data_IF_895384514790
#
_entry.id   IF_895384514790
#
_cell.length_a   1.000
_cell.length_b   1.000
_cell.length_c   1.000
_cell.angle_alpha   90.00
_cell.angle_beta   90.00
_cell.angle_gamma   90.00
#
_symmetry.space_group_name_H-M   'P 1'
#
loop_
_entity.id
_entity.type
_entity.pdbx_description
1 polymer ?
#
# COMPACT_ATOMS: atom_id res chain seq x y z
N UNK A 1 -41.56 -9.67 67.47
CA UNK A 1 -40.92 -11.02 68.14
C UNK A 1 -40.76 -12.43 67.27
N UNK A 2 -39.27 -12.57 66.98
CA UNK A 2 -38.80 -14.35 66.85
C UNK A 2 -38.80 -14.72 65.08
N UNK A 3 -37.48 -14.64 65.32
CA UNK A 3 -36.57 -15.02 64.31
C UNK A 3 -36.93 -16.34 63.34
N UNK A 4 -36.72 -16.56 62.27
CA UNK A 4 -35.70 -17.57 61.86
C UNK A 4 -35.28 -17.27 60.43
N UNK A 5 -34.54 -17.90 60.26
CA UNK A 5 -33.24 -17.96 58.97
C UNK A 5 -33.76 -19.04 58.18
N UNK A 6 -33.01 -19.09 56.77
CA UNK A 6 -32.64 -20.35 55.74
C UNK A 6 -31.99 -19.50 54.54
N UNK A 7 -30.97 -19.28 54.46
CA UNK A 7 -29.67 -20.09 53.61
C UNK A 7 -29.96 -19.81 52.34
N UNK A 8 -29.34 -19.40 51.62
CA UNK A 8 -28.94 -18.31 50.53
C UNK A 8 -28.04 -20.24 49.81
N UNK A 9 -28.38 -20.70 48.96
CA UNK A 9 -27.81 -21.52 48.11
C UNK A 9 -27.34 -20.45 46.60
N UNK A 10 -26.20 -20.70 46.34
CA UNK A 10 -25.08 -20.58 45.02
C UNK A 10 -25.66 -21.17 43.65
N UNK A 11 -25.60 -20.09 42.30
CA UNK A 11 -25.14 -20.66 41.33
C UNK A 11 -25.23 -19.21 40.81
N UNK A 12 -23.97 -18.77 40.30
CA UNK A 12 -23.16 -19.22 39.46
C UNK A 12 -23.18 -18.91 37.73
N UNK A 13 -22.83 -17.53 37.34
CA UNK A 13 -22.52 -17.07 36.56
C UNK A 13 -21.61 -16.32 36.43
N UNK A 14 -19.76 -17.15 36.25
CA UNK A 14 -19.43 -15.61 36.06
C UNK A 14 -18.93 -15.63 34.18
N UNK A 15 -19.73 -14.52 33.48
CA UNK A 15 -19.48 -14.20 32.82
C UNK A 15 -18.00 -13.31 32.35
N UNK A 16 -17.06 -14.52 32.57
CA UNK A 16 -15.81 -13.43 31.95
C UNK A 16 -15.69 -13.15 30.87
N UNK A 17 -16.18 -12.16 30.24
CA UNK A 17 -16.07 -12.01 28.90
C UNK A 17 -14.55 -11.70 28.84
N UNK A 18 -14.14 -12.41 27.94
CA UNK A 18 -12.66 -12.90 27.28
C UNK A 18 -12.77 -11.58 26.14
N UNK A 19 -12.71 -10.37 26.48
CA UNK A 19 -12.28 -9.22 25.38
C UNK A 19 -10.78 -10.19 24.73
N UNK A 20 -10.98 -10.79 23.76
CA UNK A 20 -10.52 -11.06 22.63
C UNK A 20 -9.60 -9.84 21.81
N UNK A 21 -8.59 -9.46 22.43
CA UNK A 21 -7.75 -8.58 21.66
C UNK A 21 -7.52 -8.89 20.63
N UNK A 22 -8.23 -8.78 19.48
CA UNK A 22 -7.52 -8.64 17.35
C UNK A 22 -6.26 -8.21 17.55
N UNK A 23 -5.20 -9.16 17.25
CA UNK A 23 -4.14 -8.55 17.09
C UNK A 23 -3.52 -7.27 16.51
N UNK A 24 -3.60 -6.00 16.49
CA UNK A 24 -3.12 -4.77 16.01
C UNK A 24 -1.94 -5.37 15.20
N UNK A 25 -2.63 -5.51 13.87
CA UNK A 25 -1.72 -5.37 12.35
C UNK A 25 -0.94 -4.77 12.47
N UNK A 26 0.11 -4.57 12.86
CA UNK A 26 1.20 -3.59 12.49
C UNK A 26 1.12 -2.91 10.97
N UNK A 27 0.96 -1.51 10.40
CA UNK A 27 0.96 -1.30 9.27
C UNK A 27 2.10 -2.06 8.20
N UNK A 28 3.46 -2.44 9.24
CA UNK A 28 4.31 -2.99 8.20
C UNK A 28 3.96 -4.68 7.77
N UNK A 29 3.20 -5.03 8.48
CA UNK A 29 2.70 -6.25 7.79
C UNK A 29 1.75 -6.50 6.82
N UNK A 30 0.81 -5.26 6.47
CA UNK A 30 -0.20 -5.54 5.14
C UNK A 30 0.37 -4.79 4.23
N UNK A 31 0.18 -5.52 3.06
CA UNK A 31 0.31 -5.60 1.68
C UNK A 31 -0.39 -4.41 1.02
N UNK A 32 0.14 -3.71 0.28
CA UNK A 32 -0.34 -2.64 -0.87
C UNK A 32 -0.64 -3.28 -1.97
N UNK A 33 -2.13 -3.22 -1.90
CA UNK A 33 -2.39 -3.49 -3.56
C UNK A 33 -3.37 -2.20 -4.56
N UNK A 34 -2.34 -2.17 -5.57
CA UNK A 34 -2.98 -0.87 -6.32
C UNK A 34 -3.69 -1.75 -7.64
N UNK A 35 -4.65 -1.35 -8.38
CA UNK A 35 -5.63 -1.77 -9.36
C UNK A 35 -5.31 -0.93 -10.38
N UNK A 36 -4.71 -1.44 -11.88
CA UNK A 36 -5.14 -1.09 -12.66
C UNK A 36 -6.24 -1.48 -13.87
N UNK A 37 -7.19 -0.49 -14.70
CA UNK A 37 -7.69 -1.42 -15.92
C UNK A 37 -7.02 -1.04 -16.99
N UNK A 38 -6.83 -1.81 -17.78
CA UNK A 38 -6.02 -2.12 -18.86
C UNK A 38 -7.16 -2.31 -20.16
N UNK A 39 -7.92 -2.36 -20.08
CA UNK A 39 -9.02 -3.25 -20.98
C UNK A 39 -9.85 -2.51 -21.89
N UNK A 40 -9.03 -1.68 -22.85
CA UNK A 40 -10.40 -0.54 -23.79
C UNK A 40 -11.83 -0.71 -23.58
N UNK A 41 -12.47 0.76 -24.48
CA UNK A 41 -13.79 0.45 -24.34
C UNK A 41 -15.02 -0.43 -23.36
N UNK A 42 -14.68 -1.07 -22.21
CA UNK A 42 -14.91 -1.31 -21.55
C UNK A 42 -14.76 -1.60 -20.01
N UNK A 43 -16.11 -0.58 -19.75
CA UNK A 43 -16.01 -0.53 -18.02
C UNK A 43 -16.39 -1.79 -17.49
N UNK A 44 -15.65 -1.45 -16.11
CA UNK A 44 -16.11 -2.83 -15.40
C UNK A 44 -16.43 -2.72 -14.03
N UNK A 45 -16.50 -4.12 -12.93
CA UNK A 45 -16.81 -4.33 -12.21
C UNK A 45 -15.89 -4.94 -11.16
N UNK A 46 -15.21 -4.95 -9.97
CA UNK A 46 -14.24 -5.63 -9.62
C UNK A 46 -14.53 -5.80 -8.26
N UNK A 47 -14.60 -7.40 -8.21
CA UNK A 47 -15.46 -8.12 -7.22
C UNK A 47 -13.17 -9.03 -6.37
N UNK A 48 -13.70 -8.70 -4.93
CA UNK A 48 -12.62 -9.35 -3.91
C UNK A 48 -13.28 -10.17 -3.15
N UNK A 49 -13.31 -11.71 -2.82
CA UNK A 49 -13.61 -12.43 -2.54
C UNK A 49 -15.44 -12.73 -2.57
N UNK A 50 -15.69 -12.29 -4.07
CA UNK A 50 -17.24 -11.95 -4.06
C UNK A 50 -18.33 -10.67 -3.43
N UNK A 51 -17.29 -10.06 -3.03
CA UNK A 51 -17.47 -8.83 -2.26
C UNK A 51 -17.44 -7.69 -3.42
N UNK A 52 -18.42 -6.68 -4.14
CA UNK A 52 -17.91 -5.67 -5.14
C UNK A 52 -17.04 -4.24 -4.35
N UNK A 53 -16.06 -4.74 -4.94
CA UNK A 53 -15.18 -3.51 -4.51
C UNK A 53 -14.44 -2.40 -4.95
N UNK A 54 -14.73 -2.20 -6.27
CA UNK A 54 -14.46 -1.19 -7.22
C UNK A 54 -16.13 -0.83 -8.03
N UNK A 55 -16.90 -0.30 -8.76
CA UNK A 55 -17.68 -0.21 -9.10
C UNK A 55 -17.32 0.69 -10.94
N UNK A 56 -18.20 0.13 -11.43
CA UNK A 56 -18.17 1.37 -12.29
C UNK A 56 -16.32 1.48 -13.42
N UNK A 57 -15.82 0.93 -12.84
CA UNK A 57 -14.11 0.97 -12.86
C UNK A 57 -13.85 1.24 -14.81
N UNK A 58 -13.05 2.41 -14.98
CA UNK A 58 -12.95 2.86 -16.59
C UNK A 58 -11.74 2.55 -17.21
N UNK A 59 -11.70 2.46 -18.45
CA UNK A 59 -10.34 2.36 -19.01
C UNK A 59 -9.52 3.41 -18.93
N UNK A 60 -7.84 2.89 -18.98
CA UNK A 60 -6.99 3.74 -18.06
C UNK A 60 -6.81 4.14 -16.80
N UNK A 61 -7.72 3.94 -16.03
CA UNK A 61 -7.59 4.68 -14.53
C UNK A 61 -7.15 3.25 -13.30
N UNK A 62 -6.53 4.12 -12.61
CA UNK A 62 -5.65 3.46 -11.22
C UNK A 62 -6.37 3.54 -9.91
N UNK A 63 -6.43 2.60 -9.26
CA UNK A 63 -7.64 2.42 -8.36
C UNK A 63 -6.54 2.17 -6.81
N UNK A 64 -6.45 2.55 -5.61
CA UNK A 64 -5.43 2.45 -4.84
C UNK A 64 -4.53 3.13 -4.60
N UNK A 65 -2.77 3.37 -3.65
CA UNK A 65 -3.04 1.57 -3.10
C UNK A 65 -4.09 1.43 -1.81
N UNK A 66 -4.44 -0.20 -1.73
CA UNK A 66 -5.39 -0.49 -0.52
C UNK A 66 -4.28 -1.17 0.24
N UNK A 67 -4.61 -0.71 1.66
CA UNK A 67 -3.68 -1.65 2.68
C UNK A 67 -4.50 -2.82 2.78
N UNK A 68 -4.27 -3.90 3.04
CA UNK A 68 -4.87 -5.17 3.29
C UNK A 68 -4.11 -6.29 3.67
N UNK A 69 -4.21 -6.59 5.14
CA UNK A 69 -3.46 -8.22 5.67
C UNK A 69 -3.53 -9.12 4.10
N UNK A 70 -2.26 -9.47 4.38
CA UNK A 70 -1.33 -10.44 3.94
C UNK A 70 -2.56 -12.21 4.03
N UNK A 71 -2.37 -12.43 2.80
CA UNK A 71 -3.20 -13.34 2.78
C UNK A 71 -3.54 -13.63 1.01
N UNK A 72 -4.41 -14.62 0.63
CA UNK A 72 -4.78 -15.00 -0.73
C UNK A 72 -6.51 -14.37 -0.84
N UNK A 73 -6.05 -13.63 -1.93
CA UNK A 73 -8.08 -12.88 -2.30
C UNK A 73 -8.39 -13.31 -4.05
N UNK A 74 -9.45 -13.51 -3.41
CA UNK A 74 -10.01 -14.52 -4.96
C UNK A 74 -10.92 -12.85 -6.21
N UNK A 75 -9.84 -12.47 -6.91
CA UNK A 75 -10.59 -11.47 -7.88
C UNK A 75 -11.02 -11.69 -9.11
N UNK A 76 -12.37 -11.11 -9.38
CA UNK A 76 -13.57 -11.88 -10.26
C UNK A 76 -13.95 -10.30 -10.80
N UNK A 77 -13.43 -9.86 -12.45
CA UNK A 77 -13.76 -8.85 -12.76
C UNK A 77 -14.97 -9.25 -13.98
N UNK A 78 -16.04 -8.44 -13.49
CA UNK A 78 -17.43 -8.64 -14.84
C UNK A 78 -17.93 -7.36 -15.37
N UNK A 79 -18.55 -7.49 -16.04
CA UNK A 79 -19.57 -6.58 -16.73
C UNK A 79 -20.19 -5.50 -15.92
N UNK A 80 -20.10 -4.00 -16.20
CA UNK A 80 -20.84 -3.62 -15.09
C UNK A 80 -22.48 -3.65 -14.85
N UNK A 81 -22.79 -2.93 -14.09
CA UNK A 81 -23.85 -3.72 -13.13
C UNK A 81 -24.47 -5.04 -13.03
N UNK A 82 -23.29 -5.58 -13.08
CA UNK A 82 -23.41 -7.61 -12.50
C UNK A 82 -24.20 -7.35 -11.58
N UNK A 83 -25.54 -8.72 -11.53
CA UNK A 83 -25.73 -8.81 -10.21
C UNK A 83 -25.16 -9.29 -9.41
N UNK A 84 -24.32 -10.46 -9.80
CA UNK A 84 -23.11 -10.89 -8.54
C UNK A 84 -21.69 -11.18 -9.51
N UNK A 85 -20.78 -11.94 -8.52
CA UNK A 85 -19.70 -12.26 -9.53
C UNK A 85 -19.76 -13.91 -10.14
N UNK A 86 -20.57 -14.37 -10.49
CA UNK A 86 -21.06 -15.88 -10.85
C UNK A 86 -20.19 -15.77 -12.22
N UNK A 87 -20.47 -14.76 -12.92
CA UNK A 87 -20.45 -14.79 -14.68
C UNK A 87 -19.33 -13.69 -14.64
N UNK A 88 -18.00 -13.91 -14.29
CA UNK A 88 -17.03 -13.38 -14.46
C UNK A 88 -16.50 -12.98 -15.90
N UNK A 89 -15.96 -11.59 -16.74
CA UNK A 89 -15.55 -11.62 -17.98
C UNK A 89 -13.86 -11.52 -17.49
N UNK A 90 -13.84 -11.89 -16.90
CA UNK A 90 -12.02 -12.12 -15.94
C UNK A 90 -11.65 -12.79 -14.91
N UNK A 91 -11.44 -14.17 -14.67
CA UNK A 91 -11.16 -14.99 -13.46
C UNK A 91 -12.09 -15.94 -12.97
N UNK A 92 -12.33 -16.26 -12.32
CA UNK A 92 -11.72 -15.97 -10.82
C UNK A 92 -10.38 -15.70 -10.72
N UNK A 93 -9.61 -14.81 -10.66
CA UNK A 93 -7.84 -15.15 -10.41
C UNK A 93 -7.21 -15.19 -8.85
N UNK A 94 -6.42 -15.58 -8.30
CA UNK A 94 -5.92 -16.18 -7.02
C UNK A 94 -4.70 -15.00 -7.32
N UNK A 95 -4.96 -14.07 -6.38
CA UNK A 95 -3.70 -12.80 -6.35
C UNK A 95 -3.27 -13.12 -4.61
N UNK A 96 -1.98 -13.20 -4.43
CA UNK A 96 -1.29 -14.16 -3.29
C UNK A 96 -0.79 -12.38 -2.66
N UNK A 97 -0.62 -12.45 -1.69
CA UNK A 97 0.06 -10.95 -0.99
C UNK A 97 0.49 -11.40 0.24
N UNK A 98 1.84 -10.92 0.12
CA UNK A 98 2.77 -11.24 0.96
C UNK A 98 3.00 -10.07 1.78
N UNK A 99 3.11 -10.46 3.36
CA UNK A 99 3.06 -9.04 4.21
C UNK A 99 3.84 -7.84 3.86
N UNK A 100 3.30 -7.05 3.54
CA UNK A 100 4.55 -5.57 3.83
C UNK A 100 4.95 -5.22 2.04
N UNK A 101 4.42 -6.52 1.33
CA UNK A 101 4.80 -6.39 -0.20
C UNK A 101 3.95 -5.23 -1.23
N UNK A 102 4.48 -4.69 -2.14
CA UNK A 102 3.68 -3.49 -3.15
C UNK A 102 3.56 -4.41 -3.80
N UNK A 103 2.12 -4.52 -4.36
CA UNK A 103 1.68 -5.29 -5.37
C UNK A 103 0.52 -4.13 -6.29
N UNK A 104 0.53 -4.56 -8.01
CA UNK A 104 -0.43 -4.17 -8.64
C UNK A 104 -0.97 -5.05 -9.80
N UNK A 105 -2.10 -5.16 -9.27
CA UNK A 105 -3.46 -6.48 -10.09
C UNK A 105 -3.86 -5.05 -11.19
N UNK A 106 -3.54 -5.84 -12.62
CA UNK A 106 -3.76 -5.36 -13.55
C UNK A 106 -4.96 -6.12 -14.75
N UNK A 107 -6.33 -5.39 -15.02
CA UNK A 107 -6.77 -6.16 -15.57
C UNK A 107 -6.36 -5.66 -16.92
N UNK A 108 -6.32 -6.77 -18.17
CA UNK A 108 -5.10 -6.53 -19.54
C UNK A 108 -6.20 -7.19 -20.41
N UNK A 109 -5.55 -6.94 -21.52
CA UNK A 109 -5.72 -7.99 -22.90
C UNK A 109 -4.42 -8.58 -22.88
N UNK A 110 -4.79 -9.85 -23.17
CA UNK A 110 -3.80 -10.90 -23.21
C UNK A 110 -2.97 -10.49 -25.11
N UNK A 111 -2.01 -11.50 -25.26
CA UNK A 111 -1.28 -10.99 -26.56
C UNK A 111 -2.57 -11.19 -28.19
N UNK A 112 -3.26 -12.17 -27.49
CA UNK A 112 -4.30 -12.55 -28.71
C UNK A 112 -5.95 -11.87 -28.10
N UNK A 113 -5.80 -10.75 -27.70
CA UNK A 113 -7.01 -9.88 -27.43
C UNK A 113 -7.81 -10.50 -26.66
N UNK A 114 -7.51 -11.50 -25.82
CA UNK A 114 -8.22 -11.94 -24.42
C UNK A 114 -8.19 -11.40 -23.23
N UNK A 115 -9.26 -10.81 -22.66
CA UNK A 115 -9.68 -10.30 -21.49
C UNK A 115 -8.49 -11.25 -20.11
N UNK A 116 -7.60 -10.44 -19.48
CA UNK A 116 -6.83 -11.56 -18.41
C UNK A 116 -6.66 -10.42 -17.43
N UNK A 117 -6.35 -11.33 -16.35
CA UNK A 117 -5.45 -10.29 -15.47
C UNK A 117 -3.72 -10.98 -14.57
N UNK A 118 -3.15 -9.79 -14.38
CA UNK A 118 -1.91 -10.01 -14.06
C UNK A 118 -1.87 -9.71 -12.59
N UNK A 119 -0.88 -9.89 -12.23
CA UNK A 119 -0.69 -9.55 -10.12
C UNK A 119 1.10 -9.29 -10.81
N UNK A 120 1.52 -8.25 -10.48
CA UNK A 120 2.77 -7.63 -10.33
C UNK A 120 3.17 -7.45 -9.00
N UNK A 121 4.57 -7.67 -8.57
CA UNK A 121 5.09 -7.02 -7.36
C UNK A 121 6.15 -6.16 -7.47
N UNK A 122 5.46 -5.35 -7.29
CA UNK A 122 6.57 -4.02 -7.70
C UNK A 122 7.65 -4.42 -6.40
N UNK A 123 8.83 -3.68 -6.94
CA UNK A 123 10.50 -3.59 -6.85
C UNK A 123 10.58 -2.37 -5.75
N UNK A 124 10.72 -2.79 -4.63
CA UNK A 124 10.58 -1.80 -3.28
C UNK A 124 12.07 -1.50 -3.18
N UNK A 125 13.02 -1.91 -3.73
CA UNK A 125 14.57 -2.02 -3.41
C UNK A 125 15.38 -0.55 -3.49
N UNK A 126 16.17 -0.18 -2.72
CA UNK A 126 16.48 1.01 -2.52
C UNK A 126 17.26 2.05 -3.95
N UNK A 127 16.43 2.50 -3.97
CA UNK A 127 16.89 3.68 -5.07
C UNK A 127 18.88 4.77 -5.06
N UNK A 128 19.42 4.44 -5.48
CA UNK A 128 20.74 5.30 -5.56
C UNK A 128 20.62 6.74 -5.21
N UNK A 129 20.82 7.23 -4.95
CA UNK A 129 21.31 9.02 -4.95
C UNK A 129 21.48 9.41 -6.06
N UNK A 130 20.48 10.31 -7.33
CA UNK A 130 20.47 10.38 -8.18
C UNK A 130 20.10 10.34 -9.49
N UNK A 131 19.55 8.44 -9.10
CA UNK A 131 18.90 7.74 -9.83
C UNK A 131 17.23 7.79 -9.57
N UNK A 132 16.47 7.44 -10.39
CA UNK A 132 15.18 6.70 -10.32
C UNK A 132 15.24 5.36 -11.11
N UNK A 133 14.04 4.86 -10.56
CA UNK A 133 13.64 3.27 -10.95
C UNK A 133 12.63 3.61 -12.22
N UNK A 134 12.80 2.71 -13.16
CA UNK A 134 11.72 3.05 -14.56
C UNK A 134 11.92 1.51 -14.63
N UNK A 135 10.51 0.84 -14.31
CA UNK A 135 10.00 -0.70 -14.88
C UNK A 135 8.97 -0.39 -16.25
N UNK A 136 8.83 -0.79 -16.99
CA UNK A 136 7.96 -1.08 -18.25
C UNK A 136 7.45 -2.32 -18.38
N UNK A 137 5.77 -2.55 -17.97
CA UNK A 137 5.01 -3.43 -18.23
C UNK A 137 4.31 -3.25 -19.60
N UNK A 138 4.79 -4.63 -20.18
CA UNK A 138 3.64 -4.89 -21.43
C UNK A 138 2.39 -5.25 -21.47
N UNK A 139 1.75 -4.71 -21.13
CA UNK A 139 0.27 -5.28 -20.84
C UNK A 139 -0.90 -4.90 -22.11
N UNK A 140 -0.24 -4.99 -23.17
CA UNK A 140 -1.55 -4.73 -24.58
C UNK A 140 -1.35 -6.11 -25.44
N UNK A 141 -2.26 -6.18 -25.96
CA UNK A 141 -2.43 -7.13 -27.32
C UNK A 141 -1.44 -6.83 -28.27
N UNK A 142 -0.75 -7.03 -28.40
CA UNK A 142 0.00 -6.39 -29.64
C UNK A 142 1.26 -7.65 -29.11
N UNK A 143 2.43 -8.25 -30.33
CA UNK A 143 3.22 -8.75 -30.07
C UNK A 143 4.56 -8.07 -29.38
N UNK A 144 5.60 -8.57 -28.99
CA UNK A 144 6.65 -8.21 -28.43
C UNK A 144 7.38 -7.24 -28.78
N UNK A 145 7.71 -6.07 -27.99
CA UNK A 145 7.96 -4.92 -28.50
C UNK A 145 9.64 -4.70 -28.04
N UNK A 146 9.79 -3.35 -28.44
CA UNK A 146 10.87 -2.30 -28.13
C UNK A 146 10.54 -1.28 -27.38
N UNK A 147 10.99 -1.10 -26.16
CA UNK A 147 11.06 0.25 -25.65
C UNK A 147 12.74 1.15 -25.75
N UNK A 148 11.88 2.50 -26.80
CA UNK A 148 13.27 3.18 -27.03
C UNK A 148 13.28 4.68 -26.01
N UNK A 149 14.56 5.06 -25.38
CA UNK A 149 14.82 6.14 -24.70
C UNK A 149 15.24 6.92 -26.02
N UNK A 150 15.30 8.59 -25.96
CA UNK A 150 15.59 9.13 -27.17
C UNK A 150 16.02 8.40 -28.24
N UNK A 151 14.80 7.85 -28.72
CA UNK A 151 14.86 7.11 -29.72
C UNK A 151 16.13 5.65 -30.02
N UNK A 152 16.67 5.52 -28.80
CA UNK A 152 17.85 4.23 -28.63
C UNK A 152 17.04 3.34 -27.72
N UNK A 153 17.22 1.68 -28.45
CA UNK A 153 16.44 0.64 -27.76
C UNK A 153 17.10 0.62 -26.45
N UNK A 154 16.50 0.58 -25.21
CA UNK A 154 17.26 0.16 -23.83
C UNK A 154 16.31 -0.64 -23.55
N UNK A 155 15.30 -1.11 -24.11
CA UNK A 155 14.62 -2.28 -23.71
C UNK A 155 14.33 -3.55 -25.26
N UNK A 156 14.47 -4.78 -25.33
CA UNK A 156 14.21 -5.41 -26.54
C UNK A 156 13.49 -6.35 -26.19
N UNK A 157 12.54 -7.08 -27.33
CA UNK A 157 12.06 -7.60 -27.08
C UNK A 157 11.26 -8.17 -25.84
N UNK A 158 10.78 -7.32 -25.29
CA UNK A 158 9.46 -7.33 -24.46
C UNK A 158 7.71 -7.78 -24.96
N UNK A 159 7.91 -9.22 -23.76
CA UNK A 159 6.23 -9.68 -24.56
C UNK A 159 5.27 -9.21 -23.35
N UNK A 160 3.99 -9.52 -23.79
CA UNK A 160 3.37 -9.29 -22.51
C UNK A 160 2.73 -11.07 -22.07
N UNK A 161 3.18 -10.80 -20.72
CA UNK A 161 2.50 -10.06 -19.88
C UNK A 161 3.83 -9.53 -18.42
N UNK A 162 5.08 -9.31 -19.51
CA UNK A 162 6.31 -9.71 -19.10
C UNK A 162 6.74 -8.23 -18.32
N UNK A 163 7.68 -7.46 -17.82
CA UNK A 163 8.18 -6.09 -17.20
C UNK A 163 9.75 -6.38 -17.21
N UNK A 164 10.39 -4.99 -17.21
CA UNK A 164 11.70 -4.91 -17.00
C UNK A 164 11.54 -3.56 -16.31
N UNK A 165 12.65 -3.51 -14.92
CA UNK A 165 13.22 -2.18 -14.45
C UNK A 165 14.49 -2.51 -14.52
N UNK A 166 14.75 -1.09 -14.68
CA UNK A 166 16.14 -0.02 -15.44
C UNK A 166 16.37 0.60 -14.25
N UNK A 167 17.14 0.61 -13.17
CA UNK A 167 17.99 2.09 -12.67
C UNK A 167 18.31 2.84 -14.02
N UNK A 168 17.88 4.00 -13.80
CA UNK A 168 17.82 5.30 -14.84
C UNK A 168 18.62 6.60 -14.37
N UNK A 169 18.58 8.05 -15.11
CA UNK A 169 19.41 9.10 -14.07
C UNK A 169 18.02 9.58 -14.41
N UNK A 170 17.87 10.61 -13.17
CA UNK A 170 16.57 11.40 -12.51
C UNK A 170 16.58 12.86 -13.71
N UNK A 171 15.42 12.60 -14.14
CA UNK A 171 15.32 13.74 -15.38
C UNK A 171 13.90 13.34 -16.15
N UNK A 172 14.17 14.20 -17.51
CA UNK A 172 12.83 14.03 -18.57
C UNK A 172 13.65 13.50 -19.71
N UNK A 173 12.97 12.15 -20.00
CA UNK A 173 13.50 11.48 -21.37
C UNK A 173 12.55 11.32 -22.30
N UNK A 174 12.40 11.54 -23.16
CA UNK A 174 11.34 10.88 -24.24
C UNK A 174 11.32 9.64 -24.71
N UNK A 175 10.47 8.57 -24.53
CA UNK A 175 10.43 7.54 -24.51
C UNK A 175 8.90 6.85 -25.76
N UNK A 176 9.53 6.36 -26.41
CA UNK A 176 8.44 5.12 -27.03
C UNK A 176 8.60 3.93 -27.21
N UNK A 177 7.66 3.30 -27.70
CA UNK A 177 7.33 1.62 -27.93
C UNK A 177 7.39 1.76 -29.22
N UNK A 178 8.09 0.46 -30.09
CA UNK A 178 8.01 0.04 -31.17
C UNK A 178 7.94 -1.30 -31.34
N UNK A 179 7.53 -1.88 -32.53
CA UNK A 179 7.57 -3.44 -32.62
C UNK A 179 9.18 -3.64 -32.63
N UNK A 180 8.92 -5.11 -32.28
CA UNK A 180 10.71 -5.63 -31.62
C UNK A 180 11.56 -5.62 -32.86
N UNK A 181 12.59 -5.18 -33.06
CA UNK A 181 13.76 -4.91 -34.36
C UNK A 181 13.09 -3.84 -35.16
N UNK A 182 11.99 -3.21 -35.33
CA UNK A 182 12.14 -1.98 -35.06
C UNK A 182 12.43 -0.46 -34.71
N UNK A 183 11.94 0.37 -35.23
CA UNK A 183 12.47 2.21 -34.72
C UNK A 183 11.35 2.65 -35.38
N UNK A 184 10.06 2.20 -35.89
CA UNK A 184 8.04 3.31 -36.02
C UNK A 184 7.93 2.78 -34.59
N UNK A 185 7.51 3.90 -34.31
CA UNK A 185 6.61 3.93 -33.08
C UNK A 185 5.78 3.53 -32.88
N UNK A 186 4.89 2.68 -32.59
CA UNK A 186 3.37 2.41 -32.15
C UNK A 186 2.71 2.95 -31.01
N UNK A 187 3.33 3.48 -29.62
CA UNK A 187 3.21 4.47 -29.14
C UNK A 187 4.33 5.42 -28.49
N UNK A 188 3.80 6.44 -28.84
CA UNK A 188 4.75 8.22 -28.26
C UNK A 188 5.36 8.35 -29.46
N UNK A 189 6.32 9.47 -29.32
CA UNK A 189 6.79 9.84 -28.24
C UNK A 189 6.11 10.24 -27.51
N UNK A 190 6.10 10.13 -26.19
CA UNK A 190 5.66 10.54 -24.96
C UNK A 190 7.57 11.28 -24.09
N UNK A 191 7.22 12.48 -23.47
CA UNK A 191 7.89 12.79 -22.58
C UNK A 191 7.69 11.95 -21.57
N UNK A 192 8.62 11.44 -20.53
CA UNK A 192 8.29 10.79 -19.27
C UNK A 192 9.24 11.54 -18.23
N UNK A 193 9.19 12.10 -16.80
CA UNK A 193 9.12 12.86 -16.22
C UNK A 193 9.64 11.47 -14.79
N UNK A 194 11.28 11.50 -14.86
CA UNK A 194 11.55 10.77 -13.50
C UNK A 194 11.93 10.74 -12.78
N UNK A 195 11.33 11.10 -11.18
CA UNK A 195 11.88 12.07 -9.97
C UNK A 195 13.07 11.29 -9.58
N UNK A 196 14.18 11.85 -8.99
CA UNK A 196 15.00 11.23 -7.85
C UNK A 196 14.21 10.15 -6.86
N UNK A 197 14.79 9.17 -6.92
CA UNK A 197 14.39 8.43 -5.63
C UNK A 197 12.88 8.13 -5.72
N UNK A 198 12.71 7.78 -6.97
CA UNK A 198 11.05 7.31 -7.51
C UNK A 198 10.99 6.39 -8.46
N UNK A 199 10.39 5.51 -7.75
CA UNK A 199 9.96 3.96 -9.32
C UNK A 199 8.91 4.92 -9.89
N UNK A 200 9.27 4.76 -11.01
CA UNK A 200 8.24 4.69 -12.23
C UNK A 200 7.72 3.65 -12.93
N UNK A 201 6.31 3.03 -12.58
CA UNK A 201 5.99 2.33 -13.45
C UNK A 201 5.21 2.77 -14.60
N UNK A 202 5.72 2.42 -15.91
CA UNK A 202 4.75 2.61 -17.39
C UNK A 202 4.11 1.35 -17.66
N UNK A 203 2.95 1.89 -18.10
CA UNK A 203 2.43 0.52 -18.52
C UNK A 203 1.57 0.78 -20.27
N UNK A 204 2.40 -0.30 -20.84
CA UNK A 204 1.72 0.23 -22.48
C UNK A 204 0.59 -0.80 -22.53
N UNK A 205 -0.71 -0.34 -22.46
CA UNK A 205 -2.05 -1.53 -22.71
C UNK A 205 -2.44 -1.16 -24.25
N UNK A 206 -3.65 -1.83 -24.30
CA UNK A 206 -4.76 -1.31 -25.25
C UNK A 206 -4.52 -2.82 -26.52
N UNK A 207 -5.10 -2.72 -27.45
CA UNK A 207 -4.98 -3.52 -28.78
C UNK A 207 -4.24 -3.12 -29.85
N UNK A 208 -3.28 -3.17 -30.40
CA UNK A 208 -2.62 -3.14 -31.84
C UNK A 208 -3.41 -3.50 -32.89
N UNK A 209 -4.28 -4.45 -32.65
CA UNK A 209 -5.26 -4.82 -33.92
C UNK A 209 -6.18 -3.60 -34.47
N UNK A 210 -6.67 -2.95 -32.97
CA UNK A 210 -7.79 -2.11 -32.66
C UNK A 210 -7.14 -0.70 -32.94
N UNK A 211 -6.08 -0.62 -32.99
CA UNK A 211 -5.66 0.96 -32.84
C UNK A 211 -5.72 1.35 -31.90
N UNK A 212 -5.84 1.18 -30.03
CA UNK A 212 -5.99 2.18 -29.38
C UNK A 212 -5.11 1.42 -28.60
N UNK A 213 -3.79 1.68 -28.97
CA UNK A 213 -2.73 1.19 -27.61
C UNK A 213 -2.71 2.86 -27.35
N UNK A 214 -2.24 2.68 -25.64
CA UNK A 214 -1.95 4.03 -24.99
C UNK A 214 -0.92 3.47 -23.97
N UNK A 215 -0.70 4.78 -22.88
CA UNK A 215 0.16 4.59 -21.68
C UNK A 215 -0.52 4.90 -20.73
N UNK A 216 -0.71 4.47 -19.72
CA UNK A 216 -0.62 4.76 -17.89
C UNK A 216 0.16 4.69 -17.22
N UNK A 217 0.91 5.56 -16.09
CA UNK A 217 2.29 5.55 -15.22
C UNK A 217 1.46 5.60 -13.65
N UNK A 218 2.24 4.99 -13.25
CA UNK A 218 2.44 5.27 -11.70
C UNK A 218 3.77 5.18 -11.20
N UNK A 219 3.65 6.19 -10.39
CA UNK A 219 4.37 6.32 -9.10
C UNK A 219 4.38 5.87 -7.51
N UNK A 220 5.60 5.38 -7.25
CA UNK A 220 5.54 5.15 -6.29
C UNK A 220 7.01 4.97 -5.39
N UNK A 221 6.87 5.81 -4.18
CA UNK A 221 7.68 6.50 -3.25
C UNK A 221 8.50 6.02 -2.39
N UNK A 222 9.34 6.87 -1.46
CA UNK A 222 9.83 5.85 -0.25
C UNK A 222 10.93 5.03 -0.15
N UNK A 223 11.30 4.96 -1.28
CA UNK A 223 12.62 4.15 -1.70
C UNK A 223 14.14 5.09 -2.22
N UNK A 224 13.75 6.77 -1.61
CA UNK A 224 15.10 6.98 -1.30
C UNK A 224 16.16 6.57 -0.57
N UNK A 225 17.55 6.49 -1.04
CA UNK A 225 18.53 6.48 -0.50
C UNK A 225 18.99 7.44 1.04
N UNK A 226 19.25 6.89 2.28
CA UNK A 226 19.64 8.46 3.37
C UNK A 226 20.92 9.31 2.44
N UNK A 227 20.73 10.41 2.41
CA UNK A 227 21.76 11.37 1.93
C UNK A 227 23.47 10.91 2.28
N UNK A 228 23.81 11.45 1.47
CA UNK A 228 25.45 10.64 1.85
C UNK A 228 25.85 12.08 2.92
N UNK A 229 26.04 11.26 4.06
CA UNK A 229 27.18 11.79 4.90
C UNK A 229 28.19 12.84 4.40
N UNK A 230 27.95 14.25 4.55
CA UNK A 230 29.23 15.18 4.47
C UNK A 230 30.31 15.19 5.38
N UNK A 231 30.95 15.00 4.50
CA UNK A 231 32.72 14.79 5.85
C UNK A 231 32.89 16.02 6.67
N UNK A 232 32.40 16.38 7.91
CA UNK A 232 32.13 17.56 8.85
C UNK A 232 30.94 17.80 9.41
N UNK A 233 30.05 16.85 9.14
CA UNK A 233 28.35 17.18 9.51
C UNK A 233 28.48 16.59 11.20
N UNK A 234 28.55 17.63 12.06
CA UNK A 234 27.81 17.33 13.56
C UNK A 234 26.89 16.58 13.46
N UNK A 235 26.67 15.46 14.26
CA UNK A 235 25.46 15.16 14.54
C UNK A 235 24.75 15.76 14.79
N UNK A 236 23.35 16.21 14.69
CA UNK A 236 22.44 16.81 15.01
C UNK A 236 22.40 15.89 16.50
N UNK A 237 22.46 17.32 17.49
CA UNK A 237 21.99 16.52 19.15
C UNK A 237 20.45 16.02 18.92
N UNK A 238 20.43 15.33 19.19
CA UNK A 238 19.03 14.53 19.61
C UNK A 238 18.80 15.39 21.29
N UNK A 239 17.59 16.07 21.13
CA UNK A 239 17.08 16.68 21.94
C UNK A 239 15.92 15.82 22.67
N UNK A 240 16.30 14.80 23.52
CA UNK A 240 15.74 13.89 24.08
C UNK A 240 15.05 14.55 25.67
N UNK A 241 14.14 15.16 24.47
CA UNK A 241 12.90 16.00 26.00
C UNK A 241 11.71 14.77 26.30
N UNK A 242 12.24 13.78 27.31
CA UNK A 242 11.38 12.73 27.40
C UNK A 242 11.81 11.99 28.44
N UNK A 243 11.80 11.70 29.75
CA UNK A 243 12.22 10.64 30.59
C UNK A 243 13.25 10.29 31.33
N UNK A 244 14.04 10.86 32.29
CA UNK A 244 14.19 10.75 33.48
C UNK A 244 14.04 9.40 33.93
N UNK A 245 14.89 7.83 33.99
CA UNK A 245 15.00 6.83 35.25
C UNK A 245 16.50 6.60 34.99
N UNK A 246 16.32 6.74 36.16
CA UNK A 246 17.53 6.87 37.28
C UNK A 246 18.99 5.47 37.46
N UNK A 247 19.69 5.41 36.67
CA UNK A 247 20.97 4.75 37.12
C UNK A 247 22.08 5.41 38.08
N UNK A 248 21.92 5.18 39.25
CA UNK A 248 23.50 5.26 40.19
C UNK A 248 22.83 4.92 41.26
N UNK A 249 23.00 4.38 42.24
CA UNK A 249 24.19 3.52 42.60
C UNK A 249 24.49 4.17 44.13
N UNK A 250 23.99 3.25 45.07
CA UNK A 250 24.51 3.00 46.33
C UNK A 250 24.23 3.63 47.73
N UNK A 251 24.18 3.29 48.58
CA UNK A 251 24.11 3.65 49.88
C UNK A 251 22.98 4.36 50.60
N UNK A 252 22.30 3.42 51.73
CA UNK A 252 22.50 3.18 52.89
C UNK A 252 21.14 4.01 53.74
N UNK A 253 19.97 4.12 54.48
CA UNK A 253 20.09 3.79 55.62
C UNK A 253 17.95 3.79 55.95
N UNK A 254 18.13 2.37 56.84
CA UNK A 254 16.91 2.38 57.28
C UNK A 254 16.80 3.27 58.47
N UNK A 255 15.19 3.51 58.39
CA UNK A 255 14.64 3.52 60.23
C UNK A 255 12.91 4.13 59.97
N UNK A 256 12.23 3.66 60.19
CA UNK A 256 11.37 3.52 61.32
C UNK A 256 10.48 5.39 61.17
N UNK A 257 8.88 5.37 61.46
CA UNK A 257 8.00 5.63 62.26
C UNK A 257 8.17 7.14 62.79
N UNK A 258 6.66 7.35 62.69
CA UNK A 258 6.27 8.30 63.47
C UNK A 258 4.98 9.27 62.82
N UNK A 259 4.00 8.74 63.60
CA UNK A 259 2.53 9.35 64.07
C UNK A 259 2.73 10.69 64.26
N UNK A 260 2.16 11.68 63.90
CA UNK A 260 1.51 12.72 64.68
C UNK A 260 1.50 13.94 63.82
N UNK A 261 -0.35 13.89 63.17
CA UNK A 261 -0.79 14.86 64.64
C UNK A 261 0.12 16.48 64.63
N UNK A 262 -0.79 17.63 63.46
CA UNK A 262 -0.86 19.32 63.87
C UNK A 262 -2.02 19.46 62.90
N UNK A 263 -3.56 19.54 63.89
CA UNK A 263 -4.51 20.24 63.51
C UNK A 263 -4.04 21.97 63.54
N UNK A 264 -4.75 22.80 62.49
CA UNK A 264 -4.97 24.04 63.06
C UNK A 264 -5.99 24.64 61.73
N UNK A 265 -7.03 24.23 61.81
CA UNK A 265 -8.37 25.39 62.02
C UNK A 265 -8.07 26.95 61.38
N UNK A 266 -8.70 27.78 60.58
CA UNK A 266 -9.99 27.34 60.73
C UNK A 266 -10.89 28.87 59.69
N UNK A 267 -11.60 28.79 58.78
CA UNK A 267 -12.60 30.00 58.60
C UNK A 267 -13.57 29.30 57.45
N UNK A 268 -14.82 28.97 57.93
CA UNK A 268 -15.85 29.30 57.59
C UNK A 268 -16.47 30.41 57.50
N UNK A 269 -16.78 30.85 56.56
CA UNK A 269 -18.04 32.23 56.54
C UNK A 269 -18.97 31.86 55.29
N UNK A 270 -19.64 31.50 56.16
CA UNK A 270 -20.72 31.43 55.43
C UNK A 270 -22.00 32.90 55.74
N UNK A 271 -22.35 33.70 54.40
CA UNK A 271 -23.64 34.61 54.44
C UNK A 271 -23.65 35.21 52.72
N UNK A 272 -24.68 35.16 52.60
CA UNK A 272 -26.35 34.79 53.09
C UNK A 272 -27.33 35.30 51.20
N UNK A 273 -28.34 34.81 51.14
CA UNK A 273 -29.73 34.90 50.70
C UNK A 273 -29.34 35.10 49.42
N UNK A 274 -30.57 34.45 48.75
CA UNK A 274 -31.88 34.65 48.11
C UNK A 274 -32.90 33.55 47.37
N UNK A 275 -33.71 33.13 47.77
CA UNK A 275 -34.85 33.58 47.92
C UNK A 275 -35.91 32.37 48.20
#
# INVERSE_FOLDING_TARGET
MRRTTTIFAAAGLAAAAGLAAAPAASAADEAQLSVFHAVPDTTVDVYVNGELTLDDFTPGSMAGPLSLPAGSYELAITAPDAADASAPIIGPVTADLTAGGNFTAVANLAEDGTPTANLYTNDMSTIEAGKAHLTVRHVAAAPAVDVLANGTPVITNLANPDEKTLPVDAGTISASVAAAGTTEPVIGPADLTLPEGVHTIVYAWGSLEDGNLALATQTVEGMESAPNAVPGALPAAQDNSGVMLAAAGGLTLMALAGTAVVARRRSTVDATSAE
#
